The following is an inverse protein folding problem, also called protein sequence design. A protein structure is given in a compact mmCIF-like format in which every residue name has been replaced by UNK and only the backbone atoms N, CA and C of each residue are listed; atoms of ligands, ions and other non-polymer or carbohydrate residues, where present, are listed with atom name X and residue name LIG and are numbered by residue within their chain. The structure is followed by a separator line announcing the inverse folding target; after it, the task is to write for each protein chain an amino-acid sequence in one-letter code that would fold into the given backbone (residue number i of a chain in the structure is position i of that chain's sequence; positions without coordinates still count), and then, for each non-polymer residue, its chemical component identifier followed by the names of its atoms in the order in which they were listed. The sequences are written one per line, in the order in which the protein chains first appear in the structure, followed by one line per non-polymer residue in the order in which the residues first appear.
data_IF_841734943071
#
_entry.id   IF_841734943071
#
_cell.length_a   1.000
_cell.length_b   1.000
_cell.length_c   1.000
_cell.angle_alpha   90.00
_cell.angle_beta   90.00
_cell.angle_gamma   90.00
#
_symmetry.space_group_name_H-M   'P 1'
#
loop_
_entity.id
_entity.type
_entity.pdbx_description
1 polymer ?
#
# COMPACT_ATOMS: atom_id res chain seq x y z
N UNK A 1 25.18 23.72 3.27
CA UNK A 1 24.93 22.35 4.38
C UNK A 1 24.48 21.72 3.05
N UNK A 2 24.74 20.54 2.10
CA UNK A 2 23.75 19.73 1.42
C UNK A 2 22.44 19.52 1.91
N UNK A 3 21.55 19.53 1.75
CA UNK A 3 20.47 18.21 2.36
C UNK A 3 20.53 17.26 1.66
N UNK A 4 21.82 16.28 1.95
CA UNK A 4 21.76 14.72 1.45
C UNK A 4 21.32 13.78 1.94
N UNK A 5 20.32 13.74 3.58
CA UNK A 5 19.80 13.06 4.41
C UNK A 5 18.38 12.13 4.15
N UNK A 6 17.71 13.08 3.11
CA UNK A 6 16.19 12.24 2.62
C UNK A 6 15.73 11.88 1.33
N UNK A 7 17.19 11.33 0.82
CA UNK A 7 17.00 10.87 -0.88
C UNK A 7 16.95 9.32 -0.61
N UNK A 8 16.42 8.39 -1.40
CA UNK A 8 16.19 7.00 -1.72
C UNK A 8 16.74 7.08 -3.35
N UNK A 9 16.80 5.67 -3.56
CA UNK A 9 17.18 5.21 -4.88
C UNK A 9 16.15 4.24 -5.05
N UNK A 10 15.73 3.80 -5.80
CA UNK A 10 14.81 2.52 -6.36
C UNK A 10 14.69 2.73 -7.74
N UNK A 11 14.43 0.75 -8.36
CA UNK A 11 14.15 0.66 -9.64
C UNK A 11 12.72 1.44 -10.14
N UNK A 12 12.75 1.73 -11.49
CA UNK A 12 11.10 2.68 -11.79
C UNK A 12 10.12 1.29 -11.29
N UNK A 13 10.36 -0.08 -12.30
CA UNK A 13 9.47 -1.56 -12.24
C UNK A 13 8.96 -1.48 -10.67
N UNK A 14 9.86 -1.28 -9.67
CA UNK A 14 9.35 -1.77 -8.55
C UNK A 14 8.63 -0.26 -7.73
N UNK A 15 9.06 0.58 -8.07
CA UNK A 15 8.22 1.84 -7.67
C UNK A 15 6.93 1.81 -8.41
N UNK A 16 6.91 1.70 -9.64
CA UNK A 16 5.55 1.52 -10.37
C UNK A 16 5.03 0.71 -9.61
N UNK A 17 5.20 -1.05 -9.48
CA UNK A 17 4.54 -1.66 -8.69
C UNK A 17 4.18 -1.62 -7.70
N UNK A 18 4.89 -1.11 -6.79
CA UNK A 18 4.43 -0.95 -5.14
C UNK A 18 3.27 0.08 -5.21
N UNK A 19 3.43 1.27 -6.40
CA UNK A 19 2.40 2.49 -6.48
C UNK A 19 1.04 2.24 -7.15
N UNK A 20 0.94 1.75 -7.88
CA UNK A 20 -0.11 0.71 -8.55
C UNK A 20 -0.65 -0.07 -7.40
N UNK A 21 -0.10 -1.12 -6.65
CA UNK A 21 -0.80 -1.59 -5.82
C UNK A 21 -1.61 -1.06 -4.81
N UNK A 22 -1.14 0.21 -4.51
CA UNK A 22 -1.05 1.05 -3.38
C UNK A 22 -2.58 1.59 -4.05
N UNK A 23 -2.35 2.34 -4.72
CA UNK A 23 -4.11 2.86 -5.39
C UNK A 23 -4.86 1.63 -5.39
N UNK A 24 -4.72 0.44 -5.53
CA UNK A 24 -6.12 -0.51 -5.29
C UNK A 24 -7.02 -0.10 -4.58
N UNK A 25 -6.65 0.79 -3.20
CA UNK A 25 -6.88 0.74 -1.96
C UNK A 25 -7.90 2.15 -1.89
N UNK A 26 -7.45 3.34 -2.62
CA UNK A 26 -8.18 4.38 -2.66
C UNK A 26 -9.37 4.58 -3.44
N UNK A 27 -10.30 5.40 -2.85
CA UNK A 27 -11.51 5.51 -3.40
C UNK A 27 -11.10 6.99 -3.90
N UNK A 28 -11.88 7.71 -5.10
CA UNK A 28 -12.34 8.89 -5.76
C UNK A 28 -13.17 9.62 -4.98
N UNK A 29 -14.46 8.87 -3.94
CA UNK A 29 -15.59 9.71 -3.59
C UNK A 29 -15.13 9.20 -1.71
N UNK A 30 -13.70 9.34 -1.50
CA UNK A 30 -13.30 9.22 0.31
C UNK A 30 -12.94 10.71 0.49
N UNK A 31 -13.20 10.63 1.45
CA UNK A 31 -12.89 12.09 2.35
C UNK A 31 -11.09 12.35 2.17
N UNK A 32 -11.04 13.69 1.93
CA UNK A 32 -9.72 14.10 2.09
C UNK A 32 -8.87 13.61 3.15
N UNK A 33 -7.63 13.17 2.71
CA UNK A 33 -6.57 12.22 3.16
C UNK A 33 -6.85 10.38 3.07
N UNK A 34 -7.79 10.20 2.13
CA UNK A 34 -8.18 8.68 2.07
C UNK A 34 -8.30 8.53 0.24
N UNK A 35 -8.27 9.62 -0.37
CA UNK A 35 -7.37 9.87 -1.62
C UNK A 35 -6.19 10.19 -1.78
N UNK A 36 -5.45 8.88 -0.95
CA UNK A 36 -4.00 9.47 -1.29
C UNK A 36 -3.00 8.09 -0.85
N UNK A 37 -2.01 8.02 -0.63
CA UNK A 37 -1.09 6.80 -0.71
C UNK A 37 -0.02 7.73 0.37
N UNK A 38 -0.32 6.94 1.58
CA UNK A 38 1.14 6.93 2.30
C UNK A 38 2.24 6.97 2.00
N UNK A 39 3.37 7.05 1.94
CA UNK A 39 5.03 6.68 1.62
C UNK A 39 5.74 7.07 2.90
N UNK A 40 6.23 5.92 3.71
CA UNK A 40 7.24 5.95 5.08
C UNK A 40 8.29 4.92 4.23
N UNK A 41 9.59 5.83 4.12
CA UNK A 41 11.37 5.04 4.27
C UNK A 41 11.55 5.30 6.08
N UNK A 42 12.00 3.80 6.13
CA UNK A 42 12.87 4.26 7.44
C UNK A 42 14.75 4.05 7.06
N UNK A 43 14.79 4.39 5.69
CA UNK A 43 16.29 4.24 5.28
C UNK A 43 16.54 2.43 4.51
N UNK A 44 15.81 2.25 4.96
CA UNK A 44 16.36 0.55 4.53
C UNK A 44 15.27 -0.05 3.54
N UNK A 45 13.41 0.32 4.03
CA UNK A 45 12.13 0.28 2.95
C UNK A 45 11.27 1.28 3.12
N UNK A 46 11.44 1.25 2.15
CA UNK A 46 9.66 1.70 1.56
C UNK A 46 8.64 1.28 1.83
N UNK A 47 7.67 1.87 1.98
CA UNK A 47 6.62 1.40 2.65
C UNK A 47 4.92 1.91 1.88
N UNK A 48 4.81 1.72 0.56
CA UNK A 48 3.21 2.53 0.46
C UNK A 48 2.03 2.09 1.26
N UNK A 49 1.24 2.67 1.56
CA UNK A 49 -0.02 2.47 2.30
C UNK A 49 -1.38 3.19 1.63
N UNK A 50 -2.30 2.90 1.69
CA UNK A 50 -3.39 2.99 0.74
C UNK A 50 -4.95 2.69 1.23
N UNK A 51 -5.90 3.51 1.96
CA UNK A 51 -7.03 2.89 2.62
C UNK A 51 -8.32 3.74 2.02
N UNK A 52 -9.37 3.56 1.65
CA UNK A 52 -11.05 3.52 1.68
C UNK A 52 -11.94 3.70 2.84
N UNK A 53 -11.49 3.59 4.34
CA UNK A 53 -12.13 2.49 5.49
C UNK A 53 -12.48 1.48 5.21
N UNK A 54 -13.40 0.94 3.89
CA UNK A 54 -13.40 -0.70 3.79
C UNK A 54 -12.41 -1.51 3.54
N UNK A 55 -11.13 -1.20 2.68
CA UNK A 55 -9.86 -1.96 2.76
C UNK A 55 -8.46 -0.86 2.96
N UNK A 56 -7.74 -1.96 3.21
CA UNK A 56 -6.21 -1.08 3.48
C UNK A 56 -5.00 -2.03 2.88
N UNK A 57 -4.07 -1.62 2.46
CA UNK A 57 -3.26 -2.16 1.60
C UNK A 57 -1.99 -1.69 1.85
N UNK A 58 -0.85 -2.23 2.22
CA UNK A 58 0.09 -1.67 2.29
C UNK A 58 1.21 -3.15 1.56
N UNK A 59 2.07 -2.58 1.05
CA UNK A 59 3.27 -2.86 0.06
C UNK A 59 4.73 -2.07 1.21
N UNK A 60 5.75 -3.12 0.66
CA UNK A 60 7.14 -2.96 1.70
C UNK A 60 7.98 -3.10 0.17
N UNK A 61 8.90 -2.52 0.09
CA UNK A 61 10.25 -2.88 -0.62
C UNK A 61 11.50 -2.13 0.19
N UNK A 62 12.22 -3.04 -0.61
CA UNK A 62 13.69 -2.94 0.38
C UNK A 62 14.30 -1.97 -0.58
N UNK A 63 15.04 -0.51 -0.04
CA UNK A 63 15.78 0.44 -0.36
C UNK A 63 16.71 0.39 0.04
N UNK A 64 18.13 2.10 0.08
CA UNK A 64 19.16 2.04 0.67
C UNK A 64 18.60 3.91 0.39
N UNK A 65 18.88 4.37 1.35
CA UNK A 65 18.46 6.04 1.43
C UNK A 65 18.31 6.82 2.80
N UNK A 66 17.60 7.90 2.45
CA UNK A 66 16.72 8.73 3.15
C UNK A 66 15.90 8.27 4.29
N UNK A 67 15.57 8.80 5.04
CA UNK A 67 14.04 8.57 6.01
C UNK A 67 13.09 9.85 5.64
N UNK A 68 11.94 9.49 5.37
CA UNK A 68 10.92 9.93 5.16
C UNK A 68 9.70 9.99 5.24
N UNK A 69 8.36 10.69 5.67
CA UNK A 69 7.06 10.31 5.44
C UNK A 69 6.27 11.59 4.78
N UNK A 70 5.67 10.89 3.68
CA UNK A 70 4.81 11.76 2.36
C UNK A 70 3.83 11.29 2.49
N UNK A 71 2.88 12.21 2.62
CA UNK A 71 1.38 11.68 2.02
C UNK A 71 0.80 12.32 0.69
N UNK A 72 0.95 11.58 -0.38
CA UNK A 72 0.87 12.23 -1.69
C UNK A 72 -0.49 11.65 -2.13
N UNK A 73 -1.11 12.65 -3.17
CA UNK A 73 -2.56 12.41 -3.63
C UNK A 73 -2.52 11.14 -4.47
N UNK A 74 -3.73 10.56 -4.63
CA UNK A 74 -3.59 9.74 -5.58
C UNK A 74 -3.44 10.16 -7.21
N UNK A 75 -4.00 11.49 -7.36
CA UNK A 75 -3.30 12.17 -8.67
C UNK A 75 -2.02 12.17 -8.85
N UNK A 76 -1.28 12.61 -8.16
CA UNK A 76 0.02 12.79 -8.09
C UNK A 76 0.54 11.16 -7.85
N UNK A 77 0.20 10.35 -7.52
CA UNK A 77 0.64 9.12 -7.66
C UNK A 77 0.30 8.58 -8.42
N UNK A 78 -0.35 8.67 -9.70
CA UNK A 78 -0.90 8.61 -10.78
C UNK A 78 0.23 8.88 -11.69
N UNK A 79 0.58 10.24 -11.44
CA UNK A 79 1.55 11.36 -12.64
C UNK A 79 3.44 10.35 -12.70
N UNK A 80 3.19 10.10 -11.45
CA UNK A 80 5.02 9.65 -10.54
C UNK A 80 4.89 8.11 -11.20
N UNK A 81 3.53 7.14 -11.12
CA UNK A 81 3.96 6.28 -12.11
C UNK A 81 4.23 6.03 -13.25
N UNK A 82 3.63 7.11 -14.12
CA UNK A 82 3.26 7.44 -15.55
C UNK A 82 4.91 7.62 -15.91
N UNK A 83 5.56 8.78 -15.35
CA UNK A 83 7.31 9.06 -15.24
C UNK A 83 7.69 7.94 -14.82
N UNK A 84 7.43 6.98 -13.91
CA UNK A 84 8.14 6.20 -13.85
C UNK A 84 8.05 4.89 -14.57
N UNK A 85 6.97 4.62 -15.43
CA UNK A 85 6.55 3.94 -16.79
C UNK A 85 7.59 4.50 -18.13
N UNK A 86 8.15 5.49 -18.27
CA UNK A 86 8.74 5.90 -19.50
C UNK A 86 10.03 5.93 -18.92
N UNK A 87 10.78 5.30 -17.82
CA UNK A 87 12.18 5.25 -17.64
C UNK A 87 13.04 4.06 -19.06
N UNK A 88 14.31 4.18 -19.02
CA UNK A 88 14.81 3.39 -19.60
C UNK A 88 15.10 2.20 -19.27
N UNK A 89 15.29 1.03 -19.62
CA UNK A 89 15.86 -0.24 -18.68
C UNK A 89 17.07 0.02 -17.68
N UNK A 90 17.49 -0.35 -16.81
CA UNK A 90 18.52 -0.27 -15.98
C UNK A 90 18.80 1.43 -15.21
N UNK A 91 17.47 2.44 -15.76
CA UNK A 91 18.10 3.23 -14.64
C UNK A 91 17.18 3.34 -13.52
N UNK A 92 17.56 4.39 -12.38
CA UNK A 92 17.32 4.72 -11.06
C UNK A 92 16.85 5.85 -11.18
N UNK A 93 15.48 5.99 -9.97
CA UNK A 93 14.49 6.92 -9.64
C UNK A 93 14.87 7.43 -8.49
N UNK A 94 14.96 8.42 -7.84
CA UNK A 94 15.48 9.14 -6.82
C UNK A 94 14.47 10.02 -6.17
N UNK A 95 13.56 9.15 -4.91
CA UNK A 95 12.58 9.99 -4.04
C UNK A 95 13.09 10.81 -3.04
N UNK A 96 13.21 12.17 -2.78
CA UNK A 96 13.42 12.91 -1.97
C UNK A 96 11.52 13.96 -1.50
N UNK A 97 12.29 13.99 -0.34
CA UNK A 97 11.44 14.79 0.42
C UNK A 97 12.19 16.21 0.72
N UNK A 98 12.18 17.52 0.57
CA UNK A 98 12.36 19.10 1.08
C UNK A 98 11.28 19.94 1.76
N UNK A 99 11.23 19.74 2.55
CA UNK A 99 9.90 21.02 2.95
C UNK A 99 8.56 19.58 3.24
N UNK A 100 7.40 20.28 2.49
CA UNK A 100 6.77 20.18 1.97
C UNK A 100 6.73 19.28 0.46
N UNK A 101 7.32 19.52 -0.27
CA UNK A 101 7.84 18.76 -1.71
C UNK A 101 8.27 17.38 -1.83
N UNK A 102 7.54 17.12 -2.00
CA UNK A 102 7.72 15.13 -2.43
C UNK A 102 8.37 15.05 -4.06
N UNK A 103 9.38 14.57 -3.92
CA UNK A 103 10.08 15.12 -5.95
C UNK A 103 10.48 13.81 -6.18
N UNK A 104 10.33 12.87 -7.15
CA UNK A 104 10.57 11.79 -8.14
C UNK A 104 11.34 12.40 -9.42
N UNK A 105 12.93 11.84 -9.45
CA UNK A 105 13.54 12.29 -10.44
C UNK A 105 14.53 10.89 -11.10
N UNK A 106 13.89 11.05 -12.41
CA UNK A 106 15.20 9.90 -13.03
C UNK A 106 15.46 10.72 -14.47
N UNK A 107 15.79 9.94 -15.40
CA UNK A 107 16.94 10.51 -16.67
C UNK A 107 15.58 11.46 -17.17
N UNK A 108 15.66 12.61 -17.31
CA UNK A 108 15.03 13.45 -18.09
C UNK A 108 13.44 13.56 -17.83
N UNK A 109 13.21 13.32 -16.60
CA UNK A 109 12.13 13.33 -16.60
C UNK A 109 11.98 13.98 -14.44
N UNK A 110 11.47 14.75 -13.90
CA UNK A 110 11.40 14.87 -12.91
C UNK A 110 9.78 15.47 -12.19
N UNK A 111 9.10 14.76 -11.65
CA UNK A 111 7.99 14.90 -10.92
C UNK A 111 8.20 15.82 -9.27
N UNK A 112 7.11 16.72 -9.60
CA UNK A 112 6.87 17.02 -8.06
C UNK A 112 5.81 17.36 -7.73
N UNK A 113 5.56 16.60 -6.72
CA UNK A 113 4.12 16.83 -5.49
C UNK A 113 3.82 17.63 -4.16
N UNK A 114 2.80 18.38 -4.03
CA UNK A 114 2.96 18.41 -2.65
C UNK A 114 2.80 17.77 -1.84
N UNK A 115 3.22 17.89 -0.59
CA UNK A 115 2.83 16.94 0.56
C UNK A 115 1.27 17.32 1.10
N UNK A 116 0.40 16.32 1.27
CA UNK A 116 -0.91 16.66 1.84
C UNK A 116 -0.47 16.61 3.93
N UNK A 117 -1.35 18.00 4.03
CA UNK A 117 -1.43 18.07 5.19
C UNK A 117 -2.07 17.04 6.32
N UNK A 118 -2.90 16.28 6.24
CA UNK A 118 -3.79 15.71 6.42
C UNK A 118 -3.69 14.66 7.16
N UNK A 119 -3.99 14.52 8.73
CA UNK A 119 -3.08 13.35 9.20
C UNK A 119 -4.07 12.21 8.53
N UNK A 120 -3.05 10.64 8.56
CA UNK A 120 -3.79 9.54 7.81
C UNK A 120 -3.87 9.12 9.05
N UNK A 121 -4.82 7.97 9.35
CA UNK A 121 -5.24 7.15 10.05
C UNK A 121 -4.45 6.15 10.76
N UNK A 122 -4.02 5.89 11.70
CA UNK A 122 -3.27 4.75 12.69
C UNK A 122 -3.41 3.57 12.45
N UNK A 123 -2.25 2.78 10.98
CA UNK A 123 -3.13 1.69 10.35
C UNK A 123 -2.53 0.41 11.15
N UNK A 124 -1.14 0.35 11.56
CA UNK A 124 -0.32 -0.23 11.57
C UNK A 124 -1.23 -1.70 13.13
N UNK A 125 -1.98 -0.56 14.27
CA UNK A 125 -2.18 -1.43 15.06
C UNK A 125 -3.28 -2.91 14.38
N UNK A 126 -3.52 -2.28 12.83
CA UNK A 126 -4.67 -3.36 12.74
C UNK A 126 -3.79 -4.56 12.26
N UNK A 127 -2.84 -4.48 11.95
CA UNK A 127 -2.10 -5.87 11.02
C UNK A 127 -1.13 -6.57 12.56
N UNK A 128 -1.27 -5.33 14.19
CA UNK A 128 -0.71 -6.24 15.35
C UNK A 128 -1.74 -7.47 15.75
N UNK A 129 -3.40 -7.63 15.41
CA UNK A 129 -3.89 -8.79 16.29
C UNK A 129 -2.98 -9.54 16.31
N UNK A 130 -3.35 -10.11 17.55
CA UNK A 130 -2.96 -11.87 17.89
C UNK A 130 -4.36 -12.48 16.88
N UNK A 131 -3.74 -13.65 16.04
CA UNK A 131 -4.84 -14.33 15.41
C UNK A 131 -5.17 -15.21 17.13
N UNK A 132 -6.28 -14.98 17.62
CA UNK A 132 -6.52 -15.73 18.32
C UNK A 132 -6.27 -17.47 17.28
N UNK A 133 -5.59 -18.15 18.34
CA UNK A 133 -5.50 -19.42 17.77
C UNK A 133 -6.94 -20.10 18.33
N UNK A 134 -7.47 -20.53 17.11
CA UNK A 134 -9.06 -21.13 17.68
C UNK A 134 -8.69 -22.26 17.79
N UNK A 135 -9.23 -22.53 19.32
CA UNK A 135 -8.53 -24.07 19.61
C UNK A 135 -9.84 -24.57 18.68
N UNK A 136 -9.39 -25.91 18.02
CA UNK A 136 -10.69 -26.46 17.64
C UNK A 136 -11.81 -26.82 18.16
N UNK A 137 -13.14 -26.03 18.58
CA UNK A 137 -14.19 -26.66 18.95
C UNK A 137 -14.66 -28.30 18.17
N UNK A 138 -15.53 -29.11 19.47
CA UNK A 138 -15.77 -30.09 18.65
C UNK A 138 -16.45 -29.89 17.75
N UNK A 139 -16.22 -30.13 16.69
CA UNK A 139 -16.77 -30.26 15.35
C UNK A 139 -18.40 -30.64 14.98
N UNK A 140 -19.12 -30.04 15.42
CA UNK A 140 -20.54 -29.91 14.64
C UNK A 140 -20.91 -28.61 14.21
N UNK A 141 -20.23 -28.49 12.63
CA UNK A 141 -20.76 -27.69 11.71
C UNK A 141 -20.66 -26.00 11.81
N UNK A 142 -19.84 -25.57 12.73
CA UNK A 142 -19.13 -24.03 13.92
C UNK A 142 -18.68 -23.69 12.50
N UNK A 143 -18.62 -23.46 11.08
CA UNK A 143 -17.87 -22.66 10.44
C UNK A 143 -17.51 -21.22 10.57
N UNK A 144 -17.35 -20.51 10.44
CA UNK A 144 -17.32 -18.97 10.74
C UNK A 144 -17.30 -18.81 8.92
N UNK A 145 -18.91 -18.05 9.25
CA UNK A 145 -19.16 -17.44 7.95
C UNK A 145 -19.16 -15.75 8.17
N UNK A 146 -18.27 -15.40 7.35
CA UNK A 146 -17.69 -13.76 6.36
C UNK A 146 -18.75 -13.34 5.14
N UNK A 147 -19.24 -12.44 5.80
CA UNK A 147 -19.44 -11.25 4.29
C UNK A 147 -18.76 -10.32 3.71
N UNK A 148 -18.34 -10.59 2.74
CA UNK A 148 -17.38 -9.71 2.42
C UNK A 148 -17.93 -9.42 0.82
N UNK A 149 -17.49 -8.37 0.68
CA UNK A 149 -18.07 -6.95 -0.67
C UNK A 149 -17.24 -8.07 -2.14
N UNK A 150 -17.54 -8.80 -2.68
CA UNK A 150 -17.45 -9.28 -3.89
C UNK A 150 -16.35 -8.14 -4.97
N UNK A 151 -16.80 -6.98 -4.84
CA UNK A 151 -16.15 -6.18 -5.52
C UNK A 151 -15.43 -5.69 -5.04
N UNK A 152 -15.03 -5.40 -3.65
CA UNK A 152 -13.44 -4.97 -3.09
C UNK A 152 -12.47 -6.40 -3.06
N UNK A 153 -12.85 -7.45 -2.86
CA UNK A 153 -12.64 -8.76 -3.18
C UNK A 153 -11.57 -8.44 -4.57
N UNK A 154 -12.62 -8.61 -5.55
CA UNK A 154 -12.10 -8.53 -7.08
C UNK A 154 -11.23 -7.60 -6.97
N UNK A 155 -11.17 -6.26 -6.58
CA UNK A 155 -10.04 -5.21 -6.64
C UNK A 155 -8.71 -5.57 -6.60
N UNK A 156 -8.16 -6.72 -5.31
CA UNK A 156 -7.28 -7.15 -5.39
C UNK A 156 -6.48 -7.65 -6.23
N UNK A 157 -6.98 -8.54 -7.58
CA UNK A 157 -6.46 -8.86 -8.65
C UNK A 157 -5.57 -7.75 -9.23
N UNK A 158 -6.05 -6.45 -8.88
CA UNK A 158 -5.18 -5.56 -9.63
C UNK A 158 -3.88 -5.23 -8.87
N UNK A 159 -3.58 -5.47 -8.62
CA UNK A 159 -1.94 -5.43 -7.05
C UNK A 159 -1.24 -6.16 -8.91
N UNK A 160 0.06 -5.60 -9.24
CA UNK A 160 0.90 -5.78 -10.22
C UNK A 160 1.11 -7.61 -9.74
N UNK A 161 1.61 -7.97 -10.94
CA UNK A 161 2.38 -9.94 -10.59
C UNK A 161 1.15 -10.74 -9.68
N UNK A 162 0.03 -10.32 -9.59
CA UNK A 162 -0.71 -11.46 -8.53
C UNK A 162 -1.81 -11.86 -9.13
N UNK A 163 -2.18 -11.59 -10.39
CA UNK A 163 -3.80 -11.98 -11.11
C UNK A 163 -3.59 -13.83 -11.79
N UNK A 164 -4.28 -14.38 -10.94
CA UNK A 164 -4.80 -15.53 -10.49
C UNK A 164 -3.79 -15.90 -9.46
N UNK A 165 -2.97 -15.01 -9.38
CA UNK A 165 -2.26 -15.86 -8.12
C UNK A 165 -2.98 -16.02 -6.86
N UNK A 166 -3.27 -17.60 -5.72
CA UNK A 166 -3.68 -17.71 -4.44
C UNK A 166 -3.42 -16.37 -3.18
N UNK A 167 -4.61 -16.21 -2.85
CA UNK A 167 -4.08 -14.90 -1.85
C UNK A 167 -4.68 -15.96 -0.44
N UNK A 168 -3.98 -15.75 0.56
CA UNK A 168 -4.08 -16.30 1.71
C UNK A 168 -4.92 -15.32 2.95
N UNK A 169 -6.01 -15.72 3.48
CA UNK A 169 -6.95 -15.19 4.31
C UNK A 169 -6.81 -15.61 5.51
N UNK A 170 -6.41 -14.64 6.13
CA UNK A 170 -6.33 -14.81 7.83
C UNK A 170 -7.81 -14.58 8.53
N UNK A 171 -8.70 -15.04 8.90
CA UNK A 171 -10.00 -15.36 9.88
C UNK A 171 -9.71 -15.06 11.43
N UNK A 172 -10.30 -14.09 11.96
CA UNK A 172 -10.34 -14.37 13.17
C UNK A 172 -11.49 -15.06 13.74
N UNK A 173 -12.93 -14.25 13.42
CA UNK A 173 -14.23 -13.99 13.44
C UNK A 173 -14.98 -13.95 12.67
N UNK A 174 -16.55 -13.86 12.53
CA UNK A 174 -17.43 -13.08 11.13
C UNK A 174 -17.49 -11.94 11.33
N UNK A 175 -17.25 -10.98 12.41
CA UNK A 175 -17.50 -9.36 12.57
C UNK A 175 -15.57 -8.67 12.76
N UNK A 176 -14.43 -9.98 12.63
CA UNK A 176 -13.21 -8.97 12.51
C UNK A 176 -13.23 -8.58 11.23
N UNK A 177 -12.17 -7.77 11.06
CA UNK A 177 -11.14 -7.46 9.74
C UNK A 177 -10.37 -8.59 9.06
N UNK A 178 -10.68 -9.04 8.09
CA UNK A 178 -9.72 -10.31 6.97
C UNK A 178 -8.46 -9.72 6.76
N UNK A 179 -7.68 -10.19 7.35
CA UNK A 179 -5.94 -9.81 6.74
C UNK A 179 -5.61 -11.17 5.65
N UNK A 180 -5.40 -10.37 4.44
CA UNK A 180 -5.31 -11.15 3.14
C UNK A 180 -3.42 -11.07 2.80
N UNK A 181 -2.37 -11.87 3.32
CA UNK A 181 -1.21 -11.60 2.05
C UNK A 181 -1.45 -12.39 1.01
N UNK A 182 -0.55 -11.33 -0.04
CA UNK A 182 -0.93 -11.45 -1.13
C UNK A 182 0.62 -11.73 -1.68
N UNK A 183 1.08 -12.90 -1.87
CA UNK A 183 2.50 -13.59 -2.61
C UNK A 183 2.86 -11.90 -3.50
N UNK A 184 4.13 -11.97 -3.84
CA UNK A 184 4.85 -11.38 -4.36
C UNK A 184 6.20 -11.70 -4.20
N UNK A 185 7.18 -11.79 -4.91
CA UNK A 185 8.88 -11.98 -5.21
C UNK A 185 9.52 -10.91 -4.59
N UNK A 186 8.97 -9.36 -4.84
CA UNK A 186 10.25 -8.56 -4.46
C UNK A 186 9.51 -7.24 -3.47
N UNK A 187 8.35 -7.64 -3.39
CA UNK A 187 7.39 -6.83 -2.47
C UNK A 187 6.05 -7.16 -1.61
N UNK A 188 6.71 -6.86 -0.18
CA UNK A 188 5.74 -7.73 0.46
C UNK A 188 4.69 -7.11 0.75
N UNK A 189 3.27 -7.47 0.62
CA UNK A 189 2.24 -7.18 0.23
C UNK A 189 1.15 -7.76 1.58
N UNK A 190 0.99 -6.67 2.14
CA UNK A 190 -0.40 -7.55 3.38
C UNK A 190 -1.75 -6.14 3.41
N UNK A 191 -2.49 -7.00 3.17
CA UNK A 191 -4.29 -5.91 3.19
C UNK A 191 -5.06 -6.29 4.28
N UNK A 192 -5.75 -5.63 4.47
CA UNK A 192 -7.28 -6.07 5.45
C UNK A 192 -8.71 -5.77 4.59
N UNK A 193 -9.06 -6.58 5.09
CA UNK A 193 -10.82 -6.04 4.16
C UNK A 193 -11.98 -6.37 5.16
N UNK A 194 -12.57 -5.19 5.30
CA UNK A 194 -13.31 -5.40 6.47
C UNK A 194 -14.65 -5.92 6.08
N UNK A 195 -14.90 -6.55 7.40
CA UNK A 195 -16.51 -7.42 6.88
C UNK A 195 -17.32 -6.85 7.04
N UNK A 196 -18.54 -7.04 5.75
CA UNK A 196 -19.94 -6.36 5.67
C UNK A 196 -20.92 -7.29 6.98
N UNK A 197 -21.77 -6.56 7.54
CA UNK A 197 -23.31 -6.95 8.03
C UNK A 197 -23.53 -7.83 7.32
N UNK A 198 -24.07 -9.03 8.01
CA UNK A 198 -24.64 -10.19 7.25
C UNK A 198 -25.90 -9.18 7.47
N UNK A 199 -26.65 -9.39 5.99
CA UNK A 199 -28.42 -8.76 6.12
C UNK A 199 -29.19 -10.16 6.14
#
# INVERSE_FOLDING_TARGET
MTDQGLALTIKPALLNDLLTGALVATDKAAPNGLVSVLLESDGQTLTATATDRYRLITGKVAVTGGQFTALVSAADVTRIIKAAKDQATGAELTLSLIGDLFTVSGTGNTITARVMSDRYPPYEQLFRRKVAVIKPAPVENSGITIGLSSKLVATFDKVPHIKGQPMSLDLVSGNEPVLIKIPHDSITWRAILMPMRKI
#
